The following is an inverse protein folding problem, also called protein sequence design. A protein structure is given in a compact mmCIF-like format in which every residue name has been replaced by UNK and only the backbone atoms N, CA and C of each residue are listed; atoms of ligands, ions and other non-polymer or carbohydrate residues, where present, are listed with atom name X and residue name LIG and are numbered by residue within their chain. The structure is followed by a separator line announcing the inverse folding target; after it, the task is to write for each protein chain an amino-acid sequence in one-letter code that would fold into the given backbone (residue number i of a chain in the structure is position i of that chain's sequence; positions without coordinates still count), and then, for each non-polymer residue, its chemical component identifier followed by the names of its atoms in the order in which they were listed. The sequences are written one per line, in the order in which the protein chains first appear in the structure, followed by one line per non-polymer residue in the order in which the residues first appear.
data_IF_621887969951
#
_entry.id   IF_621887969951
#
_cell.length_a   1.000
_cell.length_b   1.000
_cell.length_c   1.000
_cell.angle_alpha   90.00
_cell.angle_beta   90.00
_cell.angle_gamma   90.00
#
_symmetry.space_group_name_H-M   'P 1'
#
loop_
_entity.id
_entity.type
_entity.pdbx_description
1 polymer ?
#
# COMPACT_ATOMS: atom_id res chain seq x y z
N UNK A 1 15.26 10.01 27.90
CA UNK A 1 14.42 9.28 27.95
C UNK A 1 14.33 8.96 26.20
N UNK A 2 14.05 7.70 25.82
CA UNK A 2 13.78 7.35 24.55
C UNK A 2 12.46 6.71 24.10
N UNK A 3 12.01 7.25 23.21
CA UNK A 3 10.92 7.28 22.35
C UNK A 3 10.90 5.02 22.21
N UNK A 4 10.18 4.61 23.03
CA UNK A 4 9.76 2.83 22.50
C UNK A 4 8.30 2.69 21.61
N UNK A 5 8.13 3.70 21.48
CA UNK A 5 6.31 2.92 20.51
C UNK A 5 7.63 3.37 19.04
N UNK A 6 6.51 2.45 18.46
CA UNK A 6 7.01 2.39 16.49
C UNK A 6 6.65 3.51 16.17
N UNK A 7 7.87 4.27 15.39
CA UNK A 7 7.30 5.84 14.75
C UNK A 7 7.43 5.59 13.70
N UNK A 8 7.14 4.75 12.72
CA UNK A 8 6.41 4.20 11.37
C UNK A 8 5.46 4.29 11.03
N UNK A 9 4.72 5.29 10.27
CA UNK A 9 2.96 4.93 9.83
C UNK A 9 3.36 4.67 8.42
N UNK A 10 2.84 3.56 7.96
CA UNK A 10 3.01 3.43 7.16
C UNK A 10 1.79 2.60 5.98
N UNK A 11 1.27 2.50 5.39
CA UNK A 11 0.00 2.10 4.80
C UNK A 11 0.33 0.05 4.20
N UNK A 12 -0.18 -0.90 4.71
CA UNK A 12 0.22 -2.01 4.30
C UNK A 12 -0.82 -2.81 3.38
N UNK A 13 -0.30 -2.95 2.48
CA UNK A 13 -0.90 -3.27 1.18
C UNK A 13 -0.29 -5.35 0.92
N UNK A 14 -1.09 -5.86 1.11
CA UNK A 14 -1.56 -7.40 0.49
C UNK A 14 -1.37 -7.70 -0.97
N UNK A 15 -0.71 -8.40 -1.15
CA UNK A 15 -0.67 -9.01 -2.91
C UNK A 15 -1.85 -10.07 -2.78
N UNK A 16 -2.32 -10.35 -4.00
CA UNK A 16 -3.24 -11.61 -4.81
C UNK A 16 -3.05 -11.37 -6.07
N UNK A 17 -3.68 -12.65 -6.36
CA UNK A 17 -3.93 -13.17 -8.02
C UNK A 17 -4.87 -14.00 -8.22
N UNK A 18 -5.80 -13.50 -8.67
CA UNK A 18 -6.99 -14.37 -9.45
C UNK A 18 -6.16 -14.91 -10.52
N UNK A 19 -6.39 -16.25 -10.39
CA UNK A 19 -6.40 -17.47 -11.62
C UNK A 19 -7.46 -18.76 -11.78
N UNK A 20 -7.70 -19.11 -12.80
CA UNK A 20 -8.92 -19.67 -12.96
C UNK A 20 -8.44 -21.43 -12.57
N UNK A 21 -9.80 -21.99 -12.12
CA UNK A 21 -9.07 -23.27 -12.53
C UNK A 21 -10.03 -23.89 -12.58
N UNK A 22 -9.40 -24.92 -14.12
CA UNK A 22 -10.17 -25.73 -15.05
C UNK A 22 -10.52 -27.13 -14.60
N UNK A 23 -10.41 -27.42 -13.43
CA UNK A 23 -11.32 -28.49 -12.78
C UNK A 23 -11.65 -28.30 -12.13
N UNK A 24 -12.26 -26.97 -11.26
CA UNK A 24 -13.55 -26.84 -10.87
C UNK A 24 -14.30 -25.83 -11.22
N UNK A 25 -13.94 -25.29 -12.57
CA UNK A 25 -14.69 -24.38 -13.50
C UNK A 25 -14.67 -22.86 -12.47
N UNK A 26 -13.68 -22.75 -11.34
CA UNK A 26 -13.99 -21.54 -10.83
C UNK A 26 -12.57 -20.80 -10.33
N UNK A 27 -12.80 -18.97 -10.12
CA UNK A 27 -11.61 -18.36 -9.91
C UNK A 27 -11.47 -18.72 -8.69
N UNK A 28 -9.79 -18.49 -8.39
CA UNK A 28 -9.26 -19.02 -6.84
C UNK A 28 -8.19 -17.78 -7.05
N UNK A 29 -8.57 -16.70 -5.79
CA UNK A 29 -7.74 -15.94 -5.57
C UNK A 29 -6.70 -16.48 -3.85
N UNK A 30 -5.53 -16.11 -4.63
CA UNK A 30 -4.29 -16.82 -3.87
C UNK A 30 -3.56 -15.47 -3.26
N UNK A 31 -2.92 -15.34 -2.47
CA UNK A 31 -1.73 -14.81 -2.02
C UNK A 31 -0.91 -14.81 -2.99
N UNK A 32 0.38 -13.71 -3.67
CA UNK A 32 1.05 -14.13 -4.30
C UNK A 32 1.95 -12.93 -4.20
N UNK A 33 3.53 -13.51 -4.91
CA UNK A 33 4.69 -12.48 -4.61
C UNK A 33 4.84 -12.23 -5.83
N UNK A 34 5.47 -10.98 -6.40
CA UNK A 34 5.07 -10.32 -7.76
C UNK A 34 6.61 -9.32 -7.75
N UNK A 35 7.45 -9.52 -8.61
CA UNK A 35 8.94 -8.79 -8.39
C UNK A 35 7.82 -6.87 -9.15
N UNK A 36 8.29 -6.20 -7.93
CA UNK A 36 7.67 -4.89 -8.18
C UNK A 36 8.79 -3.73 -8.43
N UNK A 37 8.80 -2.68 -9.10
CA UNK A 37 9.45 -1.06 -8.76
C UNK A 37 8.38 -0.41 -8.97
N UNK A 38 8.53 0.16 -7.26
CA UNK A 38 7.69 1.03 -7.01
C UNK A 38 8.27 2.62 -6.31
N UNK A 39 7.80 3.36 -6.61
CA UNK A 39 7.97 4.64 -6.43
C UNK A 39 6.87 5.75 -6.50
N UNK A 40 7.09 6.56 -5.80
CA UNK A 40 5.86 7.91 -5.35
C UNK A 40 6.02 8.52 -6.42
N UNK A 41 4.62 9.36 -6.65
CA UNK A 41 4.46 9.34 -8.00
C UNK A 41 4.80 11.61 -7.24
N UNK A 42 5.73 12.40 -8.34
CA UNK A 42 6.50 13.38 -7.96
C UNK A 42 7.31 13.16 -6.58
N UNK A 43 7.69 12.30 -6.69
CA UNK A 43 8.76 12.17 -5.81
C UNK A 43 10.08 10.88 -6.35
N UNK A 44 11.26 11.43 -6.11
CA UNK A 44 12.30 10.06 -6.64
C UNK A 44 12.56 9.30 -5.89
N UNK A 45 12.19 9.03 -5.00
CA UNK A 45 12.50 7.74 -4.10
C UNK A 45 11.94 6.65 -4.34
N UNK A 46 12.77 5.80 -4.95
CA UNK A 46 12.40 4.34 -5.38
C UNK A 46 12.43 3.40 -4.20
N UNK A 47 10.77 3.30 -3.76
CA UNK A 47 10.95 2.26 -2.08
C UNK A 47 10.78 0.26 -2.90
N UNK A 48 10.90 0.29 -3.39
CA UNK A 48 11.14 -1.42 -4.23
C UNK A 48 11.52 -0.88 -5.29
N UNK A 49 12.88 -1.62 -5.58
CA UNK A 49 13.48 -2.24 -6.97
C UNK A 49 13.43 -3.54 -7.58
N UNK A 50 12.58 -4.09 -8.79
CA UNK A 50 12.88 -5.17 -9.30
C UNK A 50 12.63 -6.50 -7.87
N UNK A 51 12.01 -5.65 -6.68
CA UNK A 51 12.09 -7.48 -5.53
C UNK A 51 11.14 -7.64 -6.01
N UNK A 52 10.93 -8.91 -5.41
CA UNK A 52 9.88 -9.94 -5.28
C UNK A 52 9.17 -9.28 -3.78
N UNK A 53 8.10 -9.58 -3.73
CA UNK A 53 7.19 -8.79 -1.98
C UNK A 53 5.82 -9.57 -2.87
N UNK A 54 5.00 -10.38 -1.45
CA UNK A 54 3.88 -10.46 -0.80
C UNK A 54 3.05 -8.99 -0.44
N UNK A 55 3.68 -8.11 0.09
CA UNK A 55 3.33 -7.29 0.72
C UNK A 55 4.11 -5.94 0.31
N UNK A 56 3.16 -4.68 0.59
CA UNK A 56 4.03 -3.34 0.21
C UNK A 56 3.93 -2.61 1.30
N UNK A 57 4.19 -2.05 2.19
CA UNK A 57 4.80 -0.55 3.10
C UNK A 57 4.85 0.16 2.24
N UNK A 58 3.38 1.05 2.06
CA UNK A 58 3.55 2.45 1.53
C UNK A 58 3.17 3.79 2.45
N UNK A 59 4.62 4.67 2.53
CA UNK A 59 4.46 6.13 3.46
C UNK A 59 3.61 6.92 2.69
N UNK A 60 2.14 7.53 3.66
CA UNK A 60 0.92 8.33 2.83
C UNK A 60 1.77 9.78 3.25
N UNK A 61 1.47 10.39 2.46
CA UNK A 61 2.30 11.92 2.56
C UNK A 61 1.73 12.47 3.87
N UNK A 62 2.29 13.11 4.51
CA UNK A 62 1.42 13.53 5.88
C UNK A 62 1.05 15.29 5.16
N UNK A 63 1.71 15.77 3.84
CA UNK A 63 0.92 17.24 4.18
C UNK A 63 0.12 17.81 3.17
N UNK A 64 -0.26 16.19 2.57
CA UNK A 64 -1.06 16.49 1.46
C UNK A 64 -2.45 14.83 1.80
N UNK A 65 -3.98 15.49 0.52
CA UNK A 65 -5.10 14.71 1.44
C UNK A 65 -4.87 13.46 -0.05
N UNK A 66 -3.96 13.73 -0.64
CA UNK A 66 -4.25 12.12 -1.18
C UNK A 66 -2.04 11.66 -1.85
N UNK A 67 -2.26 10.80 -1.98
CA UNK A 67 -0.88 10.08 -2.13
C UNK A 67 -0.79 9.24 -3.17
N UNK A 68 -0.12 9.03 -4.11
CA UNK A 68 0.01 8.10 -5.42
C UNK A 68 1.19 7.76 -5.23
N UNK A 69 1.39 6.54 -6.04
CA UNK A 69 2.28 4.99 -6.50
C UNK A 69 2.28 4.78 -7.74
N UNK A 70 3.26 4.72 -8.66
CA UNK A 70 3.52 3.75 -9.44
C UNK A 70 4.25 2.13 -9.28
N UNK A 71 3.20 1.69 -9.63
CA UNK A 71 3.79 -0.06 -9.15
C UNK A 71 3.84 -1.11 -10.65
N UNK A 72 5.25 -1.08 -10.50
CA UNK A 72 5.24 -1.39 -11.80
C UNK A 72 6.26 -3.40 -11.66
N UNK A 73 5.07 -3.94 -12.66
CA UNK A 73 5.26 -5.26 -12.57
C UNK A 73 6.12 -6.01 -13.74
N UNK A 74 7.37 -6.09 -12.90
CA UNK A 74 8.44 -6.36 -14.15
C UNK A 74 8.78 -5.83 -15.18
N UNK A 75 8.46 -6.73 -15.87
CA UNK A 75 8.43 -6.44 -17.42
C UNK A 75 6.99 -6.22 -18.03
N UNK A 76 5.88 -6.79 -17.46
CA UNK A 76 4.85 -6.83 -17.68
C UNK A 76 3.76 -5.03 -18.29
N UNK A 77 4.40 -4.52 -17.17
CA UNK A 77 3.64 -3.14 -17.27
C UNK A 77 3.46 -2.42 -16.07
N UNK A 78 3.21 -1.43 -15.68
CA UNK A 78 2.80 -0.56 -14.51
C UNK A 78 1.00 0.08 -14.34
N UNK A 79 1.17 0.14 -13.14
CA UNK A 79 -0.49 1.16 -12.39
C UNK A 79 0.35 2.13 -11.54
N UNK A 80 -0.89 3.38 -11.50
CA UNK A 80 -0.89 4.20 -10.73
C UNK A 80 -2.03 3.90 -9.96
N UNK A 81 -1.81 4.17 -8.07
CA UNK A 81 -2.24 3.88 -7.23
C UNK A 81 -2.10 4.88 -6.61
N UNK A 82 -3.64 5.62 -6.43
CA UNK A 82 -4.03 6.76 -5.65
C UNK A 82 -4.92 6.63 -4.76
N UNK A 83 -4.30 6.94 -3.21
CA UNK A 83 -5.05 6.41 -2.00
C UNK A 83 -5.75 8.43 -1.76
N UNK A 84 -6.77 8.58 -1.34
CA UNK A 84 -7.30 9.53 -1.05
C UNK A 84 -7.12 9.10 0.53
N UNK A 85 -6.54 10.07 1.56
CA UNK A 85 -6.87 10.00 2.54
C UNK A 85 -6.75 11.54 3.54
N UNK A 86 -7.62 11.26 4.97
CA UNK A 86 -7.18 12.02 5.89
C UNK A 86 -5.90 12.44 6.62
N UNK A 87 -5.57 13.61 7.14
CA UNK A 87 -3.88 13.40 8.04
C UNK A 87 -4.42 13.94 9.42
N UNK A 88 -4.33 12.86 10.55
CA UNK A 88 -4.60 13.49 11.80
C UNK A 88 -3.42 13.23 12.43
N UNK A 89 -2.83 14.62 13.47
CA UNK A 89 -1.38 15.17 14.35
C UNK A 89 -1.76 14.18 15.36
N UNK A 90 -1.21 13.17 16.26
CA UNK A 90 -1.45 12.45 17.31
C UNK A 90 -0.51 12.71 18.10
N UNK A 91 -0.55 13.66 19.24
CA UNK A 91 0.46 13.77 20.14
C UNK A 91 0.53 12.48 21.00
N UNK A 92 1.79 11.92 21.28
CA UNK A 92 1.96 10.35 21.84
C UNK A 92 2.72 10.92 23.40
N UNK A 93 3.47 11.30 23.55
CA UNK A 93 4.31 11.47 24.60
C UNK A 93 5.37 12.89 24.55
N UNK A 94 6.15 13.36 25.19
CA UNK A 94 7.25 14.06 25.28
C UNK A 94 8.45 13.71 24.77
N UNK A 95 8.64 12.53 24.54
CA UNK A 95 9.92 11.18 24.73
C UNK A 95 9.53 11.17 22.38
N UNK A 96 7.90 10.41 22.11
CA UNK A 96 7.67 10.54 21.24
C UNK A 96 7.59 11.44 20.19
N UNK A 97 7.00 12.57 21.13
CA UNK A 97 6.69 13.71 20.20
C UNK A 97 5.12 13.33 19.27
N UNK A 98 4.71 13.67 18.46
CA UNK A 98 3.23 13.64 17.24
C UNK A 98 3.39 12.73 16.31
N UNK A 99 2.70 11.68 16.15
CA UNK A 99 2.72 11.07 14.94
C UNK A 99 1.64 11.69 13.89
N UNK A 100 1.96 11.24 12.84
CA UNK A 100 0.58 11.75 11.90
C UNK A 100 0.10 9.95 11.05
N UNK A 101 -1.89 10.18 12.00
CA UNK A 101 -2.16 8.82 11.13
C UNK A 101 -2.94 9.33 10.29
N UNK A 102 -3.27 8.59 9.44
CA UNK A 102 -4.15 8.57 8.25
C UNK A 102 -5.54 7.38 8.09
N UNK A 103 -6.32 8.38 7.71
CA UNK A 103 -7.69 7.46 7.04
C UNK A 103 -7.85 7.74 6.10
N UNK A 104 -7.99 6.64 5.30
CA UNK A 104 -7.82 6.40 3.96
C UNK A 104 -9.69 6.62 3.48
N UNK A 105 -9.67 7.54 2.60
CA UNK A 105 -11.32 7.66 2.58
C UNK A 105 -11.57 7.37 0.87
N UNK A 106 -10.31 7.22 -0.08
CA UNK A 106 -10.97 6.57 -1.16
C UNK A 106 -9.44 5.96 -1.86
N UNK A 107 -9.75 4.64 -2.64
CA UNK A 107 -8.33 4.07 -3.51
C UNK A 107 -8.66 4.02 -4.96
N UNK A 108 -8.29 4.29 -5.51
CA UNK A 108 -8.16 4.03 -7.29
C UNK A 108 -7.41 3.55 -7.50
N UNK A 109 -7.26 3.00 -9.10
CA UNK A 109 -6.06 2.16 -9.48
C UNK A 109 -5.99 2.16 -10.73
N UNK A 110 -5.00 2.12 -11.73
CA UNK A 110 -5.27 2.21 -13.24
C UNK A 110 -5.36 0.54 -13.37
N UNK A 111 -6.17 0.05 -14.84
CA UNK A 111 -6.70 -1.39 -14.71
C UNK A 111 -5.89 -2.33 -15.77
N UNK A 112 -4.07 -1.71 -15.39
CA UNK A 112 -3.37 -2.28 -16.69
C UNK A 112 -3.19 -3.73 -16.23
N UNK A 113 -2.24 -4.27 -15.12
CA UNK A 113 -1.91 -5.28 -14.36
C UNK A 113 -2.83 -5.83 -13.17
N UNK A 114 -3.22 -4.77 -12.36
CA UNK A 114 -4.04 -4.46 -11.68
C UNK A 114 -5.37 -5.02 -11.79
N UNK A 115 -6.40 -5.72 -11.33
CA UNK A 115 -7.74 -6.32 -11.46
C UNK A 115 -8.54 -5.65 -10.79
N UNK A 116 -7.98 -5.30 -9.57
CA UNK A 116 -9.09 -4.39 -8.33
C UNK A 116 -8.06 -4.21 -7.24
N UNK A 117 -8.32 -3.39 -6.35
CA UNK A 117 -8.02 -2.98 -5.11
C UNK A 117 -8.99 -2.95 -4.56
N UNK A 118 -9.06 -3.22 -2.46
CA UNK A 118 -10.18 -3.48 -1.95
C UNK A 118 -9.53 -2.25 -0.47
N UNK A 119 -10.24 -1.58 0.05
CA UNK A 119 -9.63 -1.67 1.40
C UNK A 119 -10.23 -2.55 2.38
N UNK A 120 -9.46 -3.15 3.32
CA UNK A 120 -9.30 -3.63 3.97
C UNK A 120 -9.65 -3.33 5.52
N UNK A 121 -9.33 -1.53 6.14
CA UNK A 121 -8.95 -1.09 7.03
C UNK A 121 -8.66 0.24 6.82
N UNK A 122 -9.42 1.43 7.25
CA UNK A 122 -9.30 2.63 7.06
C UNK A 122 -8.19 3.27 7.33
N UNK A 123 -8.12 2.97 8.70
CA UNK A 123 -7.16 3.90 9.75
C UNK A 123 -5.26 2.94 9.94
N UNK A 124 -4.78 3.77 9.26
CA UNK A 124 -3.37 3.93 9.22
C UNK A 124 -2.71 4.02 10.58
N UNK A 125 -2.07 3.98 11.28
CA UNK A 125 -1.60 4.12 12.52
C UNK A 125 0.05 3.48 12.55
N UNK A 126 0.61 3.30 13.63
CA UNK A 126 1.77 3.01 13.77
C UNK A 126 2.13 1.54 14.13
N UNK A 127 1.15 0.82 13.63
CA UNK A 127 0.86 -0.90 13.85
C UNK A 127 1.48 -1.42 12.31
N UNK A 128 2.06 -2.34 12.57
CA UNK A 128 2.17 -3.27 11.03
C UNK A 128 1.05 -4.13 10.59
N UNK A 129 0.16 -3.41 9.28
CA UNK A 129 -1.03 -4.44 9.03
C UNK A 129 -1.40 -4.18 7.90
N UNK A 130 -2.19 -4.82 7.58
CA UNK A 130 -2.70 -4.67 5.97
C UNK A 130 -3.89 -3.63 5.83
N UNK A 131 -3.58 -2.86 4.96
CA UNK A 131 -4.97 -2.12 5.01
C UNK A 131 -5.41 -2.44 3.57
N UNK A 132 -4.75 -2.54 2.45
CA UNK A 132 -5.29 -3.01 1.15
C UNK A 132 -4.99 -4.15 0.87
N UNK A 133 -5.88 -4.52 0.17
CA UNK A 133 -5.86 -6.01 -0.64
C UNK A 133 -5.69 -5.67 -2.38
N UNK A 134 -4.88 -5.83 -2.85
CA UNK A 134 -4.10 -5.52 -4.18
C UNK A 134 -4.67 -7.46 -4.86
N UNK A 135 -5.72 -6.82 -6.12
CA UNK A 135 -5.97 -7.65 -7.00
C UNK A 135 -5.00 -7.76 -8.22
N UNK A 136 -3.93 -8.93 -8.67
CA UNK A 136 -3.60 -8.88 -9.85
C UNK A 136 -4.35 -9.99 -10.58
N UNK A 137 -4.14 -9.42 -11.94
CA UNK A 137 -4.78 -10.57 -12.96
C UNK A 137 -3.40 -11.71 -13.27
#
# INVERSE_FOLDING_TARGET
TVCRKEKTVVMGVALYKTTYNAATEKFITTPTSEKLTVFGVDNDSVLYDGTAVSALALPLRVNADSTAFVLQRDTLGADTLIIRHANDTNFISLECGCFVYHTITSVAATAHQIDSVVVEKETVQNVAENHLRLYYR
#
